data_IF_582500891501
#
_entry.id   IF_582500891501
#
_cell.length_a   1.000
_cell.length_b   1.000
_cell.length_c   1.000
_cell.angle_alpha   90.00
_cell.angle_beta   90.00
_cell.angle_gamma   90.00
#
_symmetry.space_group_name_H-M   'P 1'
#
loop_
_entity.id
_entity.type
_entity.pdbx_description
1 polymer ?
#
# COMPACT_ATOMS: atom_id res chain seq x y z
N UNK A 1 -8.20 4.08 -7.94
CA UNK A 1 -7.41 2.92 -7.43
C UNK A 1 -8.15 1.67 -6.97
N UNK A 2 -9.22 2.42 -6.88
CA UNK A 2 -10.45 1.00 -6.46
C UNK A 2 -10.88 -0.53 -7.54
N UNK A 3 -10.65 -0.09 -8.70
CA UNK A 3 -11.11 -1.18 -9.49
C UNK A 3 -9.49 -2.21 -9.39
N UNK A 4 -8.62 -2.19 -8.97
CA UNK A 4 -7.49 -2.85 -8.78
C UNK A 4 -8.23 -3.33 -7.77
N UNK A 5 -8.57 -2.59 -6.23
CA UNK A 5 -8.77 -3.60 -4.82
C UNK A 5 -10.16 -4.06 -4.80
N UNK A 6 -10.95 -4.14 -6.08
CA UNK A 6 -12.38 -4.98 -5.46
C UNK A 6 -12.12 -5.80 -6.80
N UNK A 7 -10.80 -6.04 -7.95
CA UNK A 7 -10.53 -7.18 -8.25
C UNK A 7 -9.82 -8.19 -7.80
N UNK A 8 -9.34 -7.87 -6.57
CA UNK A 8 -8.43 -8.47 -5.53
C UNK A 8 -8.75 -10.14 -4.91
N UNK A 9 -10.72 -10.34 -4.53
CA UNK A 9 -10.83 -11.42 -4.31
C UNK A 9 -11.76 -12.45 -5.35
N UNK A 10 -12.23 -11.62 -5.93
CA UNK A 10 -13.07 -12.29 -7.54
C UNK A 10 -11.56 -13.17 -8.18
N UNK A 11 -10.04 -12.52 -8.74
CA UNK A 11 -8.79 -12.95 -9.20
C UNK A 11 -8.60 -14.09 -7.88
N UNK A 12 -8.52 -13.97 -6.88
CA UNK A 12 -7.77 -14.72 -5.73
C UNK A 12 -8.87 -15.89 -5.89
N UNK A 13 -10.32 -16.12 -6.01
CA UNK A 13 -10.75 -17.00 -6.77
C UNK A 13 -11.13 -17.51 -7.78
N UNK A 14 -10.87 -17.04 -8.79
CA UNK A 14 -10.57 -17.54 -10.08
C UNK A 14 -9.14 -18.65 -10.54
N UNK A 15 -8.24 -17.86 -9.68
CA UNK A 15 -7.04 -18.64 -9.85
C UNK A 15 -6.70 -19.61 -8.88
N UNK A 16 -7.45 -19.87 -7.36
CA UNK A 16 -7.62 -20.76 -6.60
C UNK A 16 -7.26 -22.36 -7.19
N UNK A 17 -7.75 -22.73 -7.95
CA UNK A 17 -7.77 -24.13 -8.59
C UNK A 17 -6.41 -24.20 -8.91
N UNK A 18 -5.43 -23.21 -9.54
CA UNK A 18 -4.41 -23.38 -10.01
C UNK A 18 -3.34 -23.18 -8.40
N UNK A 19 -3.63 -22.82 -7.30
CA UNK A 19 -2.92 -22.64 -5.96
C UNK A 19 -2.63 -21.53 -6.64
N UNK A 20 -2.90 -20.41 -7.04
CA UNK A 20 -1.81 -19.03 -7.51
C UNK A 20 -3.34 -17.99 -6.33
N UNK A 21 -2.32 -17.52 -5.33
CA UNK A 21 -3.04 -16.51 -3.96
C UNK A 21 -2.51 -14.93 -5.08
N UNK A 22 -4.20 -14.17 -4.48
CA UNK A 22 -3.89 -13.38 -5.06
C UNK A 22 -3.72 -12.04 -3.54
N UNK A 23 -3.49 -10.83 -3.64
CA UNK A 23 -3.08 -9.60 -2.48
C UNK A 23 -2.45 -8.59 -3.50
N UNK A 24 -3.56 -7.63 -2.59
CA UNK A 24 -3.29 -6.09 -3.19
C UNK A 24 -2.46 -5.20 -1.66
N UNK A 25 -1.80 -4.25 -2.40
CA UNK A 25 -1.71 -3.69 -1.34
C UNK A 25 -1.26 -1.95 -1.77
N UNK A 26 -1.93 -1.47 -1.03
CA UNK A 26 -3.19 0.24 -0.80
C UNK A 26 -1.79 0.64 -0.21
N UNK A 27 -0.73 1.43 -1.03
CA UNK A 27 0.14 2.21 -0.04
C UNK A 27 -0.51 3.57 0.30
N UNK A 28 0.42 4.00 1.55
CA UNK A 28 -0.01 5.62 1.60
C UNK A 28 1.17 6.45 0.70
N UNK A 29 1.48 7.57 1.16
CA UNK A 29 2.90 8.49 0.95
C UNK A 29 3.90 7.46 0.93
N UNK A 30 5.07 7.43 0.25
CA UNK A 30 5.80 6.38 0.27
C UNK A 30 6.95 7.64 -0.75
N UNK A 31 8.45 7.67 -0.09
CA UNK A 31 9.54 8.04 -0.77
C UNK A 31 9.77 7.01 -2.41
N UNK A 32 9.38 7.96 -3.20
CA UNK A 32 9.87 7.30 -4.27
C UNK A 32 10.02 8.52 -5.52
N UNK A 33 10.72 8.18 -6.78
CA UNK A 33 10.55 9.32 -7.94
C UNK A 33 9.17 9.66 -8.28
N UNK A 34 8.26 9.03 -8.12
CA UNK A 34 6.50 9.75 -8.09
C UNK A 34 6.18 10.94 -6.88
N UNK A 35 6.78 11.00 -5.89
CA UNK A 35 7.10 11.89 -4.78
C UNK A 35 7.90 13.13 -5.22
N UNK A 36 9.09 13.11 -6.28
CA UNK A 36 10.17 13.74 -6.73
C UNK A 36 9.79 15.31 -6.90
N UNK A 37 8.75 15.49 -7.61
CA UNK A 37 8.09 16.63 -7.76
C UNK A 37 7.13 17.82 -6.83
N UNK A 38 7.20 17.02 -5.79
CA UNK A 38 7.27 17.75 -4.39
C UNK A 38 8.27 18.84 -4.01
N UNK A 39 7.74 19.99 -3.64
CA UNK A 39 8.52 20.94 -3.23
C UNK A 39 9.15 20.76 -1.80
N UNK A 40 9.84 21.27 -0.94
CA UNK A 40 10.24 21.00 0.32
C UNK A 40 8.66 21.15 1.70
N UNK A 41 8.62 22.59 1.10
CA UNK A 41 7.38 23.00 2.35
C UNK A 41 6.09 21.98 2.11
N UNK A 42 5.75 21.31 1.20
CA UNK A 42 4.61 20.57 0.47
C UNK A 42 4.98 19.26 1.10
N UNK A 43 6.15 18.69 1.18
CA UNK A 43 6.88 17.63 1.80
C UNK A 43 6.69 17.66 3.29
N UNK A 44 6.98 18.54 3.84
CA UNK A 44 6.83 18.65 5.64
C UNK A 44 5.28 18.70 5.76
N UNK A 45 4.39 19.64 4.92
CA UNK A 45 3.20 19.90 5.35
C UNK A 45 2.46 18.67 5.36
N UNK A 46 2.58 17.64 4.37
CA UNK A 46 2.26 16.26 3.63
C UNK A 46 2.93 15.18 5.56
N UNK A 47 4.37 15.13 5.58
CA UNK A 47 4.79 14.24 6.62
C UNK A 47 4.01 14.86 8.13
N UNK A 48 3.69 15.96 8.33
CA UNK A 48 2.72 16.25 9.33
C UNK A 48 1.19 16.15 9.53
N UNK A 49 1.09 15.62 8.19
CA UNK A 49 -0.55 14.75 8.29
C UNK A 49 -0.56 13.54 8.69
N UNK A 50 0.73 12.78 8.94
CA UNK A 50 0.35 11.45 8.83
C UNK A 50 0.39 10.93 10.87
N UNK A 51 -0.39 10.49 10.98
CA UNK A 51 -0.48 9.81 12.25
C UNK A 51 0.76 9.41 12.80
N UNK A 52 1.11 8.20 12.25
CA UNK A 52 2.50 7.42 13.03
C UNK A 52 2.58 6.88 11.91
N UNK A 53 4.40 6.01 11.53
CA UNK A 53 5.21 7.17 12.01
C UNK A 53 4.71 8.28 11.02
N UNK A 54 5.02 9.78 11.92
CA UNK A 54 4.89 11.05 11.17
C UNK A 54 6.17 11.45 9.76
N UNK A 55 6.30 9.93 8.91
CA UNK A 55 7.20 10.37 7.95
C UNK A 55 6.53 9.46 6.94
N UNK A 56 6.95 10.14 5.27
CA UNK A 56 6.32 9.22 4.75
C UNK A 56 7.11 7.80 4.55
N UNK A 57 6.71 6.41 3.87
CA UNK A 57 7.15 5.33 4.00
C UNK A 57 8.69 5.33 3.20
N UNK A 58 9.41 4.62 3.24
CA UNK A 58 10.84 4.12 2.28
C UNK A 58 10.55 2.82 1.44
N UNK A 59 10.56 2.66 0.25
CA UNK A 59 10.49 1.73 -0.02
C UNK A 59 11.14 0.28 0.42
N UNK A 60 11.94 -0.22 1.19
CA UNK A 60 12.39 -1.02 1.84
C UNK A 60 10.40 -1.32 2.74
N UNK A 61 10.17 -0.64 3.59
CA UNK A 61 9.11 -0.90 4.39
C UNK A 61 8.02 -1.49 3.51
N UNK A 62 7.61 -1.16 2.40
CA UNK A 62 7.00 -1.80 1.19
C UNK A 62 7.51 -2.94 0.93
N UNK A 63 8.71 -3.30 0.69
CA UNK A 63 9.28 -4.69 0.36
C UNK A 63 9.12 -6.03 1.44
N UNK A 64 9.03 -5.05 2.13
CA UNK A 64 8.43 -6.20 3.73
C UNK A 64 7.35 -6.70 3.92
N UNK A 65 6.64 -5.58 3.73
CA UNK A 65 5.11 -6.08 3.70
C UNK A 65 4.88 -7.50 1.92
N UNK A 66 5.42 -6.92 0.71
CA UNK A 66 5.36 -8.27 -0.21
C UNK A 66 6.26 -9.17 0.19
N UNK A 67 7.51 -9.17 0.73
CA UNK A 67 7.97 -10.65 1.43
C UNK A 67 6.98 -11.42 2.28
N UNK A 68 6.31 -10.57 3.29
CA UNK A 68 5.30 -10.95 3.95
C UNK A 68 3.76 -11.95 3.51
N UNK A 69 3.73 -10.92 2.45
CA UNK A 69 2.73 -12.10 1.81
C UNK A 69 3.39 -13.08 0.27
N UNK A 70 4.09 -13.20 0.75
CA UNK A 70 5.01 -14.03 -0.38
C UNK A 70 4.88 -15.34 0.89
N UNK A 71 5.67 -15.37 1.56
CA UNK A 71 6.19 -16.47 3.03
C UNK A 71 4.66 -16.55 3.53
N UNK A 72 4.26 -16.02 3.76
CA UNK A 72 2.55 -16.43 4.67
C UNK A 72 1.43 -16.94 3.49
N UNK A 73 0.85 -18.30 3.91
CA UNK A 73 0.56 -19.27 2.65
C UNK A 73 -0.74 -18.92 3.28
N UNK A 74 -0.99 -18.32 4.26
CA UNK A 74 -2.91 -17.98 4.35
C UNK A 74 -3.64 -16.77 3.96
N UNK A 75 -2.17 -15.88 3.62
CA UNK A 75 -2.75 -14.44 3.22
C UNK A 75 -3.45 -14.69 1.38
N UNK A 76 -4.80 -14.22 0.98
CA UNK A 76 -5.27 -14.68 0.16
C UNK A 76 -6.28 -13.53 0.13
N UNK A 77 -7.07 -13.12 -1.13
CA UNK A 77 -8.15 -12.33 -1.14
C UNK A 77 -8.14 -10.86 -0.74
N UNK A 78 -7.11 -10.36 -0.45
CA UNK A 78 -7.17 -8.96 0.56
C UNK A 78 -5.94 -7.87 0.20
N UNK A 79 -6.82 -7.02 0.75
CA UNK A 79 -5.97 -5.50 0.25
C UNK A 79 -5.68 -4.67 1.51
N UNK A 80 -4.02 -4.74 1.79
CA UNK A 80 -3.52 -4.66 3.29
C UNK A 80 -3.00 -3.16 2.69
N UNK A 81 -3.70 -2.26 3.78
CA UNK A 81 -2.59 -0.86 3.98
C UNK A 81 -1.83 -0.50 4.31
N UNK A 82 -0.86 -0.35 3.92
CA UNK A 82 0.28 0.30 4.91
C UNK A 82 0.34 1.79 4.55
N UNK A 83 0.02 2.79 5.65
CA UNK A 83 -0.34 4.36 5.36
C UNK A 83 0.06 5.42 6.60
N UNK A 84 0.86 4.43 7.24
CA UNK A 84 0.60 5.48 8.92
C UNK A 84 -0.71 6.03 9.31
N UNK A 85 -1.50 5.33 8.99
CA UNK A 85 -2.90 5.17 9.57
C UNK A 85 -3.44 6.52 9.17
N UNK A 86 -2.99 7.11 7.54
CA UNK A 86 -3.73 8.22 7.42
C UNK A 86 -4.95 8.50 6.45
N UNK A 87 -5.74 9.10 6.72
CA UNK A 87 -7.26 8.99 5.55
C UNK A 87 -6.96 10.75 5.02
N UNK A 88 -7.13 10.71 3.73
CA UNK A 88 -6.90 11.34 2.88
C UNK A 88 -7.69 12.46 2.89
N UNK A 89 -8.10 14.12 3.64
CA UNK A 89 -9.26 14.10 3.79
C UNK A 89 -9.16 15.13 1.94
N UNK A 90 -10.81 15.27 1.83
CA UNK A 90 -11.60 16.18 0.92
C UNK A 90 -10.46 17.26 0.72
N UNK A 91 -10.10 17.40 -0.56
CA UNK A 91 -9.49 18.90 -0.81
C UNK A 91 -10.48 19.58 -1.69
#
# INVERSE_FOLDING_TARGET
>A
KGGVAAMTLPAARELARSGIRVMTIAPGLFETAMAAGLTPEFRVSLEASLPFPSRMGVPDEFAMLVQQIVENPILNGEVIRIDSAVRMAPK
#
